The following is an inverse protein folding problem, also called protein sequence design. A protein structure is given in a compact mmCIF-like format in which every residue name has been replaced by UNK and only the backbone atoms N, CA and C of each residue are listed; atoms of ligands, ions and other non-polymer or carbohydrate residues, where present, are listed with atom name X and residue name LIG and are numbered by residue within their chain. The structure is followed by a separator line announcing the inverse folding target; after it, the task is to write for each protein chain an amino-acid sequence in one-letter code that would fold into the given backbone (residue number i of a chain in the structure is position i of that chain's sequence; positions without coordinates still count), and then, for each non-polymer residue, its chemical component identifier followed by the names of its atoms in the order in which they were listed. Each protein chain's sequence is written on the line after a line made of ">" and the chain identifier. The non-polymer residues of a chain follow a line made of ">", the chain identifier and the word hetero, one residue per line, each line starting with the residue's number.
data_IF_809577955712
#
_entry.id   IF_809577955712
#
_cell.length_a   1.000
_cell.length_b   1.000
_cell.length_c   1.000
_cell.angle_alpha   90.00
_cell.angle_beta   90.00
_cell.angle_gamma   90.00
#
_symmetry.space_group_name_H-M   'P 1'
#
loop_
_entity.id
_entity.type
_entity.pdbx_description
1 polymer ?
#
# COMPACT_ATOMS: atom_id res chain seq x y z
N UNK A 1 -8.78 -7.12 24.19
CA UNK A 1 -8.61 -7.48 22.04
C UNK A 1 -9.43 -7.21 21.62
N UNK A 2 -9.87 -5.90 20.90
CA UNK A 2 -11.14 -5.95 19.80
C UNK A 2 -11.10 -6.47 18.57
N UNK A 3 -11.76 -7.36 18.07
CA UNK A 3 -11.34 -7.28 16.51
C UNK A 3 -12.73 -7.23 15.80
N UNK A 4 -12.18 -6.90 14.40
CA UNK A 4 -13.48 -6.49 13.61
C UNK A 4 -13.19 -7.82 12.06
N UNK A 5 -14.51 -8.96 12.13
CA UNK A 5 -14.82 -9.58 11.09
C UNK A 5 -15.35 -8.92 10.08
N UNK A 6 -14.70 -8.65 8.84
CA UNK A 6 -14.94 -8.17 8.11
C UNK A 6 -15.99 -8.96 7.04
N UNK A 7 -16.14 -10.19 7.08
CA UNK A 7 -17.28 -11.23 6.30
C UNK A 7 -18.87 -10.84 7.13
N UNK A 8 -18.79 -10.19 8.27
CA UNK A 8 -19.44 -9.94 8.87
C UNK A 8 -20.50 -8.24 9.06
N UNK A 9 -19.60 -7.82 8.03
CA UNK A 9 -20.07 -6.35 7.71
C UNK A 9 -20.61 -6.09 6.38
N UNK A 10 -21.91 -6.13 6.46
CA UNK A 10 -23.25 -5.69 5.39
C UNK A 10 -22.86 -4.74 4.31
N UNK A 11 -23.27 -5.25 3.08
CA UNK A 11 -22.43 -4.64 2.11
C UNK A 11 -20.61 -4.29 1.12
N UNK A 12 -19.99 -4.82 2.58
CA UNK A 12 -18.79 -4.73 2.23
C UNK A 12 -19.01 -5.65 0.97
N UNK A 13 -17.86 -5.71 -0.14
CA UNK A 13 -17.84 -6.43 -1.57
C UNK A 13 -16.89 -7.55 -0.90
N UNK A 14 -16.90 -8.49 -1.08
CA UNK A 14 -15.33 -9.38 -1.44
C UNK A 14 -14.55 -8.58 -2.34
N UNK A 15 -13.72 -8.97 -1.14
CA UNK A 15 -11.89 -8.34 -1.72
C UNK A 15 -11.60 -7.86 -1.25
N UNK A 16 -9.86 -7.21 -2.14
CA UNK A 16 -8.97 -6.26 -1.07
C UNK A 16 -9.67 -4.99 -0.24
N UNK A 17 -9.49 -4.51 0.69
CA UNK A 17 -10.20 -3.82 1.38
C UNK A 17 -9.34 -3.03 2.59
N UNK A 18 -9.13 -1.25 2.32
CA UNK A 18 -8.36 -1.06 3.57
C UNK A 18 -9.56 -0.94 4.64
N UNK A 19 -8.73 -0.38 5.98
CA UNK A 19 -9.87 0.16 6.51
C UNK A 19 -8.98 1.08 7.04
N UNK A 20 -9.72 2.28 7.70
CA UNK A 20 -9.03 3.40 8.64
C UNK A 20 -9.51 3.30 9.90
N UNK A 21 -8.70 3.26 10.73
CA UNK A 21 -8.76 3.24 12.16
C UNK A 21 -8.75 4.28 13.12
N UNK A 22 -9.74 4.85 13.75
CA UNK A 22 -9.70 6.44 14.39
C UNK A 22 -10.02 5.97 16.11
N UNK A 23 -9.69 6.30 16.72
CA UNK A 23 -9.92 6.38 18.45
C UNK A 23 -10.72 7.66 19.04
N UNK A 24 -11.27 7.61 19.62
CA UNK A 24 -12.11 8.47 20.32
C UNK A 24 -11.37 8.64 21.67
N UNK A 25 -11.23 10.33 22.22
CA UNK A 25 -10.00 10.82 23.51
C UNK A 25 -8.34 10.32 23.11
N UNK A 26 -7.91 10.74 21.82
CA UNK A 26 -6.75 10.37 21.99
C UNK A 26 -5.81 8.94 22.15
N UNK A 27 -7.03 7.83 22.75
CA UNK A 27 -6.29 6.58 23.07
C UNK A 27 -5.80 5.70 22.19
N UNK A 28 -4.52 5.48 22.42
CA UNK A 28 -3.58 5.05 21.72
C UNK A 28 -3.67 3.38 21.24
N UNK A 29 -3.81 3.05 20.28
CA UNK A 29 -3.95 1.85 19.55
C UNK A 29 -2.82 1.48 18.55
N UNK A 30 -2.52 0.41 18.69
CA UNK A 30 -1.73 -0.66 17.74
C UNK A 30 -2.95 -1.33 16.47
N UNK A 31 -2.87 -1.08 15.40
CA UNK A 31 -3.43 -1.86 14.08
C UNK A 31 -2.80 -2.97 13.59
N UNK A 32 -3.03 -4.17 13.65
CA UNK A 32 -2.67 -5.33 12.83
C UNK A 32 -3.65 -6.08 12.49
N UNK A 33 -3.82 -6.23 10.87
CA UNK A 33 -4.20 -6.84 10.04
C UNK A 33 -3.46 -8.27 9.83
N UNK A 34 -4.43 -9.10 10.49
CA UNK A 34 -4.54 -10.73 10.24
C UNK A 34 -5.35 -11.24 9.05
N UNK A 35 -4.44 -11.77 7.70
CA UNK A 35 -5.39 -12.34 6.68
C UNK A 35 -4.95 -13.91 6.79
N UNK A 36 -5.74 -14.84 6.95
CA UNK A 36 -5.75 -16.03 6.48
C UNK A 36 -5.90 -16.73 5.36
N UNK A 37 -5.44 -17.18 4.13
CA UNK A 37 -6.05 -17.85 3.06
C UNK A 37 -5.00 -18.70 2.48
N UNK A 38 -6.61 -19.81 2.36
CA UNK A 38 -6.58 -21.40 1.83
C UNK A 38 -6.67 -20.68 0.38
N UNK A 39 -5.31 -21.97 -0.09
CA UNK A 39 -5.32 -21.93 -1.58
C UNK A 39 -5.46 -23.64 -1.75
N UNK A 40 -5.65 -23.91 -3.16
CA UNK A 40 -5.85 -25.38 -3.49
C UNK A 40 -5.15 -26.30 -3.05
N UNK A 41 -3.81 -26.13 -2.83
CA UNK A 41 -2.47 -26.85 -1.95
C UNK A 41 -1.39 -26.70 -0.91
N UNK A 42 -1.95 -25.39 -0.43
CA UNK A 42 -1.37 -24.54 0.94
C UNK A 42 -2.37 -23.76 1.67
N UNK A 43 -2.01 -23.49 2.80
CA UNK A 43 -2.51 -22.05 3.64
C UNK A 43 -1.39 -21.28 4.12
N UNK A 44 -1.69 -19.99 4.06
CA UNK A 44 -0.94 -19.38 4.83
C UNK A 44 -1.76 -17.83 5.63
N UNK A 45 -0.88 -17.50 6.61
CA UNK A 45 -1.15 -16.28 7.48
C UNK A 45 -0.32 -15.23 6.93
N UNK A 46 -0.75 -13.83 6.81
CA UNK A 46 -0.29 -12.53 6.46
C UNK A 46 -0.28 -11.89 7.71
N UNK A 47 0.43 -11.07 8.20
CA UNK A 47 0.22 -9.91 9.41
C UNK A 47 0.63 -8.71 9.14
N UNK A 48 -0.05 -7.71 8.81
CA UNK A 48 0.49 -6.37 8.35
C UNK A 48 0.37 -5.66 9.61
N UNK A 49 1.10 -4.48 9.58
CA UNK A 49 0.98 -3.46 10.89
C UNK A 49 0.12 -2.43 9.96
N UNK A 50 -0.76 -1.58 10.89
CA UNK A 50 -1.68 -0.31 10.46
C UNK A 50 -0.58 0.99 10.06
N UNK A 51 -0.38 1.84 9.35
CA UNK A 51 0.34 2.89 8.69
C UNK A 51 -0.45 3.71 10.11
N UNK A 52 0.39 4.21 11.43
CA UNK A 52 0.08 5.49 12.19
C UNK A 52 -0.41 6.65 11.27
N UNK A 53 -1.37 7.64 11.89
CA UNK A 53 -1.88 9.04 10.70
C UNK A 53 -0.68 9.75 11.14
N UNK A 54 0.05 9.74 11.89
CA UNK A 54 1.00 10.52 11.81
C UNK A 54 2.62 10.54 11.34
N UNK A 55 2.42 9.43 9.99
CA UNK A 55 3.27 8.80 8.95
C UNK A 55 2.71 9.24 8.13
N UNK A 56 1.45 9.78 7.68
CA UNK A 56 0.72 9.97 6.40
C UNK A 56 1.43 11.11 5.68
N UNK A 57 1.63 10.96 4.44
CA UNK A 57 2.11 12.61 3.93
C UNK A 57 1.85 12.23 2.76
N UNK A 58 1.93 13.16 1.20
CA UNK A 58 1.57 13.09 0.07
C UNK A 58 3.24 12.34 -1.00
N UNK A 59 4.11 12.19 -0.02
CA UNK A 59 5.35 11.78 -0.67
C UNK A 59 6.06 10.37 0.05
N UNK A 60 5.87 9.30 -0.75
CA UNK A 60 6.08 7.55 -0.05
C UNK A 60 7.56 7.34 -1.09
N UNK A 61 8.69 6.53 -0.30
CA UNK A 61 9.49 6.17 -1.40
C UNK A 61 9.43 4.55 -0.73
N UNK A 62 10.03 3.71 -1.65
CA UNK A 62 10.27 2.15 -2.17
C UNK A 62 11.35 2.05 -2.15
N UNK A 63 12.69 1.94 -1.40
CA UNK A 63 13.85 1.52 -1.59
C UNK A 63 14.71 0.45 -2.59
N UNK A 64 13.67 -0.99 -1.91
CA UNK A 64 13.94 -1.77 -2.34
C UNK A 64 13.22 -2.03 -3.18
N UNK A 65 13.65 -2.01 -4.63
CA UNK A 65 12.96 -2.36 -6.00
C UNK A 65 11.68 -3.35 -5.90
N UNK A 66 11.10 -3.24 -6.76
CA UNK A 66 9.51 -4.29 -6.48
C UNK A 66 10.08 -5.58 -7.61
N UNK A 67 9.72 -6.56 -7.08
CA UNK A 67 9.96 -8.12 -8.19
C UNK A 67 9.40 -8.13 -9.20
N UNK A 68 10.39 -8.11 -10.24
CA UNK A 68 9.61 -7.89 -11.85
C UNK A 68 8.59 -9.18 -11.74
N UNK A 69 7.24 -8.67 -12.32
CA UNK A 69 5.92 -9.02 -12.61
C UNK A 69 5.53 -9.30 -11.67
N UNK A 70 5.45 -9.16 -10.39
CA UNK A 70 4.62 -8.98 -9.01
C UNK A 70 2.97 -8.34 -9.19
N UNK A 71 2.35 -8.96 -9.01
CA UNK A 71 1.09 -8.48 -9.22
C UNK A 71 0.55 -7.93 -7.64
N UNK A 72 -0.09 -6.42 -7.93
CA UNK A 72 -0.58 -5.69 -6.75
C UNK A 72 0.83 -5.69 -5.72
N UNK A 73 1.84 -5.31 -6.13
CA UNK A 73 2.96 -4.95 -5.79
C UNK A 73 3.01 -3.91 -4.84
N UNK A 74 2.40 -2.61 -5.55
CA UNK A 74 1.99 -1.49 -4.20
C UNK A 74 0.06 -1.29 -4.10
N UNK A 75 -0.14 -0.79 -2.73
CA UNK A 75 -0.85 -0.32 -2.83
C UNK A 75 -1.02 1.50 -2.29
N UNK A 76 -1.60 2.24 -3.06
CA UNK A 76 -1.99 3.19 -2.65
C UNK A 76 -3.17 3.68 -2.28
N UNK A 77 -3.58 3.75 -1.21
CA UNK A 77 -4.53 4.70 -0.45
C UNK A 77 -4.95 5.63 -0.15
N UNK A 78 -6.03 6.69 -0.65
CA UNK A 78 -5.87 7.94 -0.11
C UNK A 78 -7.39 8.01 1.17
N UNK A 79 -6.39 8.37 1.98
CA UNK A 79 -7.12 8.50 3.37
C UNK A 79 -7.59 9.55 3.67
N UNK A 80 -8.12 10.41 2.27
CA UNK A 80 -8.65 11.95 2.86
C UNK A 80 -10.14 12.12 2.14
N UNK A 81 -10.79 13.03 2.14
CA UNK A 81 -12.01 13.00 1.64
C UNK A 81 -12.13 13.46 0.47
N UNK A 82 -10.87 13.74 -0.58
CA UNK A 82 -10.74 14.84 -1.22
C UNK A 82 -9.89 13.98 -2.26
N UNK A 83 -10.64 13.97 -3.40
CA UNK A 83 -10.21 13.87 -4.48
C UNK A 83 -9.10 14.29 -5.31
N UNK A 84 -7.80 13.10 -5.25
CA UNK A 84 -6.46 13.73 -6.13
C UNK A 84 -6.05 12.88 -6.69
N UNK A 85 -4.65 13.53 -7.43
CA UNK A 85 -3.56 12.18 -8.00
C UNK A 85 -2.57 12.02 -7.89
N UNK A 86 -2.01 10.71 -8.34
CA UNK A 86 -0.70 10.20 -8.00
C UNK A 86 0.11 9.96 -9.00
N UNK A 87 1.32 10.53 -9.29
CA UNK A 87 2.68 10.15 -9.91
C UNK A 87 3.26 9.06 -9.39
N UNK A 88 4.05 8.00 -9.86
CA UNK A 88 4.64 7.23 -9.69
C UNK A 88 6.42 7.33 -10.67
N UNK A 89 7.32 7.24 -9.89
CA UNK A 89 8.83 7.45 -10.70
C UNK A 89 9.59 6.28 -9.68
N UNK A 90 10.27 6.26 -11.05
CA UNK A 90 11.89 5.56 -11.13
C UNK A 90 12.82 6.56 -10.75
N UNK A 91 13.74 5.81 -9.71
CA UNK A 91 14.76 7.10 -9.82
C UNK A 91 16.72 5.90 -10.20
N UNK A 92 17.04 6.73 -11.51
CA UNK A 92 18.06 6.16 -12.59
C UNK A 92 19.57 7.18 -12.02
N UNK A 93 20.40 7.21 -12.87
CA UNK A 93 21.48 7.57 -12.81
C UNK A 93 21.48 9.36 -13.50
N UNK A 94 20.26 9.58 -13.87
CA UNK A 94 19.57 11.17 -14.28
C UNK A 94 18.60 12.06 -13.61
N UNK A 95 18.60 10.86 -12.00
CA UNK A 95 17.86 11.52 -11.28
C UNK A 95 16.23 10.61 -11.20
N UNK A 96 14.98 11.79 -10.68
CA UNK A 96 13.64 11.08 -10.97
C UNK A 96 13.00 11.05 -12.15
N UNK A 97 12.72 10.17 -12.92
CA UNK A 97 11.97 10.41 -14.06
C UNK A 97 10.01 9.95 -14.01
N UNK A 98 9.16 10.77 -14.31
CA UNK A 98 8.01 9.79 -14.17
C UNK A 98 7.80 8.41 -14.93
N UNK A 99 7.08 7.67 -14.38
CA UNK A 99 6.69 5.96 -15.38
C UNK A 99 5.53 6.21 -16.59
N UNK A 100 6.17 5.97 -17.82
CA UNK A 100 4.79 6.34 -18.75
C UNK A 100 3.64 4.99 -18.39
N UNK A 101 2.61 5.68 -18.26
CA UNK A 101 0.82 5.68 -17.89
C UNK A 101 0.66 5.21 -16.70
N UNK A 102 1.64 6.54 -15.22
CA UNK A 102 1.96 6.43 -14.25
C UNK A 102 1.60 7.56 -13.59
N UNK A 103 1.86 9.00 -14.45
CA UNK A 103 1.51 10.10 -14.50
C UNK A 103 0.05 10.78 -14.43
N UNK A 104 0.46 11.53 -12.94
CA UNK A 104 -1.55 11.65 -12.69
C UNK A 104 -2.51 11.18 -12.70
N UNK A 105 -2.07 9.82 -12.41
CA UNK A 105 -3.22 8.66 -11.93
C UNK A 105 -3.98 9.39 -10.87
N UNK A 106 -5.61 9.02 -11.33
CA UNK A 106 -6.52 9.39 -10.61
C UNK A 106 -6.63 8.78 -9.21
N UNK A 107 -6.70 9.77 -8.31
CA UNK A 107 -7.26 8.64 -7.01
C UNK A 107 -7.94 9.50 -6.05
N UNK A 108 -9.81 8.89 -6.30
CA UNK A 108 -10.64 9.50 -5.93
C UNK A 108 -10.20 9.37 -4.51
N UNK A 109 -11.60 10.36 -3.87
CA UNK A 109 -11.32 10.38 -2.52
C UNK A 109 -11.72 9.00 -1.80
N UNK A 110 -10.97 8.58 -0.07
CA UNK A 110 -11.35 7.16 0.28
C UNK A 110 -11.11 5.72 -0.85
N UNK A 111 -10.36 6.11 -1.75
CA UNK A 111 -10.03 4.85 -2.80
C UNK A 111 -9.16 4.09 -2.93
N UNK A 112 -8.96 3.16 -2.75
CA UNK A 112 -7.93 2.18 -3.16
C UNK A 112 -7.21 1.52 -4.24
N UNK A 113 -6.24 1.71 -5.03
CA UNK A 113 -5.73 1.06 -5.18
C UNK A 113 -4.42 0.31 -5.36
N UNK A 114 -4.60 -0.95 -6.77
CA UNK A 114 -3.62 -1.84 -6.54
C UNK A 114 -2.56 -1.83 -7.98
N UNK A 115 -1.19 -1.51 -7.51
CA UNK A 115 -0.40 -1.47 -8.77
C UNK A 115 0.60 -2.93 -8.75
N UNK A 116 0.48 -3.23 -10.39
CA UNK A 116 1.28 -4.14 -10.33
C UNK A 116 3.19 -3.84 -10.68
N UNK A 117 3.86 -4.23 -10.55
CA UNK A 117 5.48 -4.03 -10.49
C UNK A 117 5.41 -3.04 -12.44
N UNK A 118 5.20 -1.75 -12.57
CA UNK A 118 5.36 -0.96 -13.67
C UNK A 118 6.50 -1.65 -14.42
N UNK A 119 6.78 -1.45 -15.28
CA UNK A 119 7.48 -1.24 -16.89
C UNK A 119 8.94 -0.49 -16.18
N UNK A 120 10.00 -0.68 -15.99
CA UNK A 120 11.21 0.20 -15.72
C UNK A 120 11.08 0.32 -14.43
N UNK A 121 10.26 -0.23 -12.90
CA UNK A 121 10.02 -0.08 -12.19
C UNK A 121 11.12 -1.14 -11.30
N UNK A 122 11.22 -2.29 -11.74
CA UNK A 122 12.30 -3.76 -11.43
C UNK A 122 13.38 -3.59 -10.60
N UNK A 123 13.65 -3.52 -9.57
CA UNK A 123 15.03 -3.31 -9.18
C UNK A 123 15.68 -2.13 -8.30
N UNK A 124 14.76 -1.33 -9.00
CA UNK A 124 15.17 -0.08 -8.45
C UNK A 124 14.40 0.72 -7.59
N UNK A 125 14.84 1.80 -7.33
CA UNK A 125 13.78 2.77 -6.53
C UNK A 125 12.66 3.24 -6.77
N UNK A 126 11.67 3.01 -6.14
CA UNK A 126 10.29 3.81 -6.80
C UNK A 126 9.59 5.16 -5.80
N UNK A 127 9.13 6.15 -6.25
CA UNK A 127 8.60 6.98 -5.58
C UNK A 127 7.38 7.49 -5.96
N UNK A 128 6.28 7.99 -4.93
CA UNK A 128 4.68 8.08 -5.22
C UNK A 128 5.01 9.52 -4.93
N UNK A 129 4.58 10.42 -5.41
CA UNK A 129 4.18 11.65 -4.92
C UNK A 129 2.52 11.55 -5.41
N UNK A 130 1.72 12.26 -4.14
CA UNK A 130 0.11 12.52 -4.58
C UNK A 130 -0.13 13.94 -4.23
N UNK A 131 -1.15 14.19 -4.88
CA UNK A 131 -1.31 16.01 -4.36
C UNK A 131 -2.49 16.20 -2.94
N UNK A 132 -2.88 14.53 -2.37
CA UNK A 132 -3.38 14.62 -1.24
C UNK A 132 -2.42 13.60 -0.58
N UNK A 133 -2.70 13.84 1.34
CA UNK A 133 -2.03 12.66 2.24
C UNK A 133 -2.53 11.09 1.71
N UNK A 134 -1.57 10.33 1.42
CA UNK A 134 -1.86 9.07 1.14
C UNK A 134 -1.07 8.25 2.45
N UNK A 135 -1.50 7.08 2.67
CA UNK A 135 -0.62 5.51 2.66
C UNK A 135 -0.35 4.45 1.47
N UNK A 136 0.91 4.47 1.94
CA UNK A 136 1.86 3.21 0.61
C UNK A 136 2.18 2.06 1.56
N UNK A 137 1.37 1.26 1.10
CA UNK A 137 2.21 -0.33 1.31
C UNK A 137 3.18 -1.39 0.52
N UNK A 138 3.63 -2.50 0.19
CA UNK A 138 4.59 -2.78 -0.69
C UNK A 138 4.23 -4.25 -0.37
N UNK A 139 4.09 -5.25 -1.21
CA UNK A 139 3.64 -6.47 -1.06
C UNK A 139 5.26 -6.84 -1.39
N UNK A 140 5.32 -7.91 -0.31
CA UNK A 140 6.52 -8.55 -0.91
C UNK A 140 6.65 -10.23 -1.10
N UNK A 141 7.10 -10.89 -1.31
CA UNK A 141 7.34 -12.43 -1.86
C UNK A 141 7.57 -12.97 -0.09
N UNK A 142 7.02 -13.97 0.30
CA UNK A 142 7.93 -14.41 1.54
C UNK A 142 9.69 -15.22 1.05
N UNK A 143 9.51 -15.49 -0.29
CA UNK A 143 10.86 -16.16 -0.58
C UNK A 143 10.75 -17.90 -0.33
N UNK A 144 12.14 -18.34 -0.78
CA UNK A 144 12.06 -19.85 -0.87
C UNK A 144 10.87 -20.74 -0.82
N UNK A 145 10.35 -20.16 -1.73
CA UNK A 145 9.60 -20.94 -2.34
C UNK A 145 7.88 -21.28 -1.19
N UNK A 146 7.87 -20.61 -0.45
CA UNK A 146 7.04 -19.99 0.63
C UNK A 146 5.52 -19.68 -0.22
N UNK A 147 4.64 -20.34 0.16
CA UNK A 147 3.12 -19.17 -0.39
C UNK A 147 3.13 -18.44 0.26
N UNK A 148 1.92 -17.25 -0.42
CA UNK A 148 1.36 -16.08 0.32
C UNK A 148 2.38 -14.74 0.42
N UNK A 149 2.16 -13.71 1.01
CA UNK A 149 2.74 -12.66 0.90
C UNK A 149 3.39 -12.15 2.33
N UNK A 150 4.16 -11.31 2.46
CA UNK A 150 4.01 -10.31 3.57
C UNK A 150 4.15 -8.62 2.90
N UNK A 151 3.33 -7.62 3.50
CA UNK A 151 3.35 -6.62 3.36
C UNK A 151 4.07 -5.61 4.41
N UNK A 152 4.65 -4.29 4.13
CA UNK A 152 4.92 -3.33 4.74
C UNK A 152 4.85 -2.50 4.14
N UNK A 153 5.27 -1.17 5.27
CA UNK A 153 4.45 0.30 4.91
C UNK A 153 6.22 0.60 3.87
N UNK A 154 5.55 1.48 3.03
CA UNK A 154 6.86 1.96 2.44
C UNK A 154 7.50 3.42 3.04
N UNK A 155 7.97 4.11 2.95
CA UNK A 155 8.99 5.13 3.49
C UNK A 155 8.27 6.25 3.54
N UNK A 156 7.41 7.33 4.33
CA UNK A 156 7.19 8.23 3.89
C UNK A 156 8.10 9.22 4.17
N UNK A 157 8.02 10.64 2.95
CA UNK A 157 9.13 11.78 2.68
C UNK A 157 8.22 12.72 3.16
N UNK A 158 8.87 13.17 4.48
CA UNK A 158 8.34 14.66 4.97
C UNK A 158 9.13 15.86 4.10
N UNK A 159 8.43 16.64 3.47
CA UNK A 159 8.60 17.83 2.44
C UNK A 159 8.88 18.70 4.49
N UNK A 160 10.44 18.97 4.62
CA UNK A 160 11.21 20.23 5.39
C UNK A 160 9.95 21.71 5.29
#
# INVERSE_FOLDING_TARGET
>A
MVGINTDNIADLPKGDHAMVVSTLNDARVVVEHVLSQKTPTSTFTAVTNGIPTGLLTSKWRVPAGLAKGARNALSVLNVTAVDGTYTVFTIGPGGQVGLPGLIDVPLPAASLTFLDVPEGASDGEVVIEATVDIAVQRRTRRGNGLVGFGIVSALPVRLR
#
